data_IF_195034235705
#
_entry.id   IF_195034235705
#
_cell.length_a   1.000
_cell.length_b   1.000
_cell.length_c   1.000
_cell.angle_alpha   90.00
_cell.angle_beta   90.00
_cell.angle_gamma   90.00
#
_symmetry.space_group_name_H-M   'P 1'
#
loop_
_entity.id
_entity.type
_entity.pdbx_description
1 polymer ?
#
# COMPACT_ATOMS: atom_id res chain seq x y z
N UNK A 1 -11.04 20.21 17.43
CA UNK A 1 -12.00 19.24 16.39
C UNK A 1 -10.81 18.51 14.83
N UNK A 2 -10.01 18.18 15.17
CA UNK A 2 -9.13 17.51 14.07
C UNK A 2 -10.35 16.93 13.57
N UNK A 3 -10.32 16.64 12.20
CA UNK A 3 -10.87 16.09 11.24
C UNK A 3 -9.92 15.09 10.82
N UNK A 4 -10.75 13.62 10.98
CA UNK A 4 -10.22 12.11 10.48
C UNK A 4 -9.72 12.58 9.36
N UNK A 5 -8.42 12.85 9.08
CA UNK A 5 -7.51 12.19 7.60
C UNK A 5 -7.73 11.13 7.34
N UNK A 6 -8.70 10.79 6.26
CA UNK A 6 -9.08 9.71 6.03
C UNK A 6 -7.94 9.00 4.93
N UNK A 7 -7.23 7.49 5.16
CA UNK A 7 -6.11 7.14 4.94
C UNK A 7 -5.95 7.85 3.11
N UNK A 8 -7.26 7.77 2.44
CA UNK A 8 -7.29 8.15 1.06
C UNK A 8 -6.87 9.54 1.04
N UNK A 9 -6.70 10.59 2.00
CA UNK A 9 -6.50 11.94 1.91
C UNK A 9 -5.01 11.80 2.22
N UNK A 10 -4.54 11.30 2.80
CA UNK A 10 -3.16 11.21 3.63
C UNK A 10 -2.11 10.20 2.09
N UNK A 11 -2.77 9.34 1.48
CA UNK A 11 -2.45 9.34 0.31
C UNK A 11 -2.34 10.01 -0.77
N UNK A 12 -3.18 11.11 -0.99
CA UNK A 12 -3.58 12.21 -1.83
C UNK A 12 -2.42 13.25 -1.58
N UNK A 13 -1.92 13.56 -0.78
CA UNK A 13 -1.04 14.45 -0.30
C UNK A 13 0.20 13.58 -0.39
N UNK A 14 0.19 12.40 -0.83
CA UNK A 14 1.64 12.13 -1.18
C UNK A 14 1.92 12.41 -2.45
N UNK A 15 2.49 13.39 -2.96
CA UNK A 15 2.56 13.46 -4.55
C UNK A 15 2.86 12.18 -5.75
N UNK A 16 3.62 11.18 -5.33
CA UNK A 16 3.57 10.23 -6.29
C UNK A 16 2.55 9.24 -5.79
N UNK A 17 1.73 9.07 -4.96
CA UNK A 17 0.43 8.23 -5.02
C UNK A 17 -0.68 8.65 -5.72
N UNK A 18 -0.73 10.03 -5.13
CA UNK A 18 -1.38 11.06 -5.60
C UNK A 18 -1.67 11.43 -7.33
N UNK A 19 -0.38 11.26 -8.14
CA UNK A 19 -0.34 11.22 -9.37
C UNK A 19 -0.75 9.26 -10.13
N UNK A 20 -0.26 8.16 -9.54
CA UNK A 20 -0.06 7.18 -9.67
C UNK A 20 -1.99 7.04 -9.28
N UNK A 21 -2.87 7.52 -8.32
CA UNK A 21 -4.65 7.38 -8.03
C UNK A 21 -5.36 8.52 -9.29
N UNK A 22 -4.32 9.58 -9.79
CA UNK A 22 -4.70 9.88 -11.35
C UNK A 22 -4.68 9.30 -12.31
N UNK A 23 -4.00 8.54 -12.70
CA UNK A 23 -3.18 7.13 -13.41
C UNK A 23 -3.82 5.88 -13.79
N UNK A 24 -5.01 6.25 -13.59
CA UNK A 24 -6.01 4.69 -13.25
C UNK A 24 -5.38 3.54 -14.12
N UNK A 25 -4.88 3.89 -15.93
CA UNK A 25 -4.30 2.61 -16.41
C UNK A 25 -3.07 2.03 -15.59
N UNK A 26 -2.23 3.15 -15.34
CA UNK A 26 -1.06 2.49 -14.44
C UNK A 26 -1.20 1.68 -12.96
N UNK A 27 -2.35 2.52 -12.09
CA UNK A 27 -2.38 1.96 -10.76
C UNK A 27 -3.47 0.52 -11.60
N UNK A 28 -4.03 0.35 -12.75
CA UNK A 28 -4.19 -0.92 -12.97
C UNK A 28 -3.66 -1.82 -12.88
N UNK A 29 -2.53 -1.65 -13.97
CA UNK A 29 -1.32 -2.39 -14.26
C UNK A 29 -0.02 -2.63 -13.12
N UNK A 30 -0.31 -2.12 -12.54
CA UNK A 30 0.59 -2.03 -10.84
C UNK A 30 -0.38 -3.37 -10.36
N UNK A 31 -1.46 -2.92 -9.66
CA UNK A 31 -2.70 -4.16 -9.25
C UNK A 31 -2.66 -4.94 -9.75
N UNK A 32 -2.35 -5.21 -11.12
CA UNK A 32 -2.18 -6.34 -11.95
C UNK A 32 -1.01 -7.00 -11.99
N UNK A 33 -0.13 -6.80 -11.57
CA UNK A 33 1.42 -6.67 -12.02
C UNK A 33 1.51 -8.34 -10.66
N UNK A 34 2.29 -9.13 -10.98
CA UNK A 34 2.94 -10.35 -10.21
C UNK A 34 3.25 -9.75 -8.90
N UNK A 35 4.14 -8.67 -8.71
CA UNK A 35 4.90 -8.39 -8.21
C UNK A 35 4.00 -7.87 -6.61
N UNK A 36 2.94 -6.98 -7.33
CA UNK A 36 1.87 -6.41 -6.58
C UNK A 36 0.22 -7.63 -5.60
N UNK A 37 0.22 -8.53 -6.71
CA UNK A 37 -0.34 -9.39 -6.22
C UNK A 37 0.04 -10.53 -5.06
N UNK A 38 1.88 -11.15 -5.34
CA UNK A 38 2.41 -11.41 -4.37
C UNK A 38 2.50 -10.31 -2.84
N UNK A 39 2.65 -9.60 -3.37
CA UNK A 39 2.79 -8.39 -2.16
C UNK A 39 1.24 -8.17 -1.48
N UNK A 40 -0.08 -8.97 -2.11
CA UNK A 40 -1.13 -8.76 -1.34
C UNK A 40 -1.09 -10.64 -0.71
N UNK A 41 -0.73 -11.17 -1.65
CA UNK A 41 -0.70 -12.54 -0.68
C UNK A 41 -0.19 -12.60 0.41
N UNK A 42 1.38 -11.91 0.62
CA UNK A 42 2.04 -12.12 1.82
C UNK A 42 1.25 -11.19 3.13
N UNK A 43 0.59 -10.33 2.28
CA UNK A 43 -0.09 -9.23 3.60
C UNK A 43 -1.57 -9.99 3.36
N UNK A 44 -2.17 -10.24 3.18
CA UNK A 44 -3.27 -11.69 3.16
C UNK A 44 -2.52 -13.20 3.70
N UNK A 45 -1.61 -13.32 3.96
CA UNK A 45 -1.23 -14.89 4.32
C UNK A 45 -1.07 -14.44 6.02
N UNK A 46 -0.44 -13.23 6.25
CA UNK A 46 -0.15 -12.72 7.50
C UNK A 46 -0.91 -12.82 8.31
N UNK A 47 -2.41 -12.27 7.51
CA UNK A 47 -3.73 -12.03 8.76
C UNK A 47 -4.20 -11.50 7.89
N UNK A 48 -5.55 -12.40 7.09
CA UNK A 48 -6.64 -11.94 6.88
C UNK A 48 -7.50 -11.23 7.91
N UNK A 49 -7.74 -11.54 9.06
CA UNK A 49 -8.17 -10.69 9.88
C UNK A 49 -7.25 -9.27 10.62
N UNK A 50 -6.17 -9.85 10.45
CA UNK A 50 -4.94 -8.65 10.87
C UNK A 50 -5.20 -7.28 10.33
N UNK A 51 -5.08 -7.64 8.90
CA UNK A 51 -5.21 -6.78 7.63
C UNK A 51 -6.56 -5.80 7.83
N UNK A 52 -7.45 -7.03 7.92
CA UNK A 52 -8.56 -6.38 8.04
C UNK A 52 -9.07 -5.36 9.35
N UNK A 53 -8.27 -5.92 10.56
CA UNK A 53 -8.63 -5.04 11.64
C UNK A 53 -7.38 -3.92 11.74
N UNK A 54 -6.39 -3.83 11.03
CA UNK A 54 -5.61 -2.75 10.82
C UNK A 54 -6.22 -1.62 9.81
N UNK A 55 -7.28 -2.03 8.69
CA UNK A 55 -7.86 -1.40 7.82
C UNK A 55 -8.78 -0.43 8.24
N UNK A 56 -9.73 -1.56 9.52
CA UNK A 56 -10.56 -0.63 10.12
C UNK A 56 -10.27 0.11 10.98
N UNK A 57 -9.18 -0.03 11.66
CA UNK A 57 -8.49 1.15 12.98
C UNK A 57 -8.07 2.49 12.09
N UNK A 58 -7.25 1.57 11.01
CA UNK A 58 -6.84 3.11 9.41
C UNK A 58 -7.86 4.22 9.31
N UNK A 59 -9.25 3.06 8.81
CA UNK A 59 -10.31 3.99 8.55
C UNK A 59 -11.14 5.03 9.94
N UNK A 60 -10.53 4.41 10.80
CA UNK A 60 -11.06 5.58 12.46
C UNK A 60 -10.11 6.19 12.71
N UNK A 61 -9.07 6.35 11.84
CA UNK A 61 -7.31 7.33 11.73
C UNK A 61 -6.60 6.96 12.56
N UNK A 62 -6.49 5.63 12.77
CA UNK A 62 -5.34 4.83 13.78
C UNK A 62 -4.82 3.87 12.49
N UNK A 63 -3.88 4.35 12.42
CA UNK A 63 -2.78 3.99 11.23
C UNK A 63 -1.71 3.13 11.61
N UNK A 64 -1.35 3.14 13.27
CA UNK A 64 -0.44 2.46 13.62
C UNK A 64 -0.53 0.87 13.66
N UNK A 65 -1.48 0.15 13.56
CA UNK A 65 -2.07 -1.02 12.93
C UNK A 65 -1.57 -1.61 11.58
N UNK A 66 -1.65 -0.72 10.84
CA UNK A 66 -1.10 -0.83 9.29
C UNK A 66 0.37 -0.59 9.10
N UNK A 67 1.10 0.44 10.09
CA UNK A 67 2.19 0.73 9.87
C UNK A 67 3.42 -0.73 10.40
N UNK A 68 2.77 -1.17 11.76
CA UNK A 68 3.10 -2.84 11.95
C UNK A 68 3.02 -3.37 10.75
N UNK A 69 2.36 -4.08 10.42
CA UNK A 69 1.71 -5.09 9.38
C UNK A 69 3.00 -4.56 8.23
N UNK A 70 3.00 -3.17 7.66
CA UNK A 70 3.96 -2.65 6.81
C UNK A 70 5.53 -2.81 7.22
N UNK A 71 5.79 -2.80 8.39
CA UNK A 71 6.90 -2.97 8.83
C UNK A 71 7.44 -4.34 9.06
N UNK A 72 6.42 -5.49 9.06
CA UNK A 72 6.54 -6.50 9.24
C UNK A 72 7.06 -7.37 7.91
N UNK A 73 6.47 -6.46 6.54
CA UNK A 73 6.44 -6.71 5.11
C UNK A 73 7.74 -5.88 5.01
N UNK A 74 8.05 -5.11 5.20
CA UNK A 74 9.68 -4.39 4.75
C UNK A 74 10.71 -5.63 5.68
N UNK A 75 10.27 -6.05 6.89
CA UNK A 75 11.29 -6.69 7.22
C UNK A 75 11.53 -8.15 6.88
N UNK A 76 10.51 -8.63 6.26
CA UNK A 76 10.71 -9.76 5.55
C UNK A 76 11.28 -9.50 4.18
N UNK A 77 12.29 -10.60 3.67
CA UNK A 77 13.50 -10.36 2.40
C UNK A 77 12.74 -10.45 1.15
N UNK A 78 11.43 -11.01 1.56
CA UNK A 78 10.01 -11.33 0.41
C UNK A 78 9.23 -9.56 0.13
N UNK A 79 9.09 -9.38 0.84
CA UNK A 79 8.19 -7.93 1.31
C UNK A 79 8.87 -6.49 0.84
N UNK A 80 10.55 -6.84 1.25
CA UNK A 80 11.08 -5.62 0.93
C UNK A 80 11.38 -6.06 -0.27
N UNK A 81 11.84 -6.99 -1.15
CA UNK A 81 12.02 -6.91 -2.72
C UNK A 81 10.86 -6.36 -3.80
N UNK A 82 10.19 -6.97 -2.97
CA UNK A 82 8.49 -6.75 -3.69
C UNK A 82 8.22 -5.37 -3.75
N UNK A 83 8.19 -4.85 -2.59
CA UNK A 83 8.22 -3.54 -2.52
C UNK A 83 9.05 -2.45 -3.47
N UNK A 84 10.35 -2.81 -3.79
CA UNK A 84 11.42 -2.04 -3.82
C UNK A 84 10.90 -2.02 -6.01
N UNK A 85 10.36 -3.72 -6.05
CA UNK A 85 9.97 -3.61 -7.86
C UNK A 85 8.62 -3.35 -8.34
N UNK A 86 7.74 -3.09 -6.83
CA UNK A 86 6.44 -1.67 -7.61
C UNK A 86 7.02 -0.35 -7.35
N UNK A 87 7.76 0.22 -6.99
CA UNK A 87 8.31 1.34 -7.06
C UNK A 87 9.04 1.22 -8.01
N UNK A 88 9.61 0.63 -8.22
CA UNK A 88 10.69 0.29 -10.02
C UNK A 88 9.72 0.75 -10.84
N UNK A 89 9.28 -0.21 -11.19
CA UNK A 89 7.25 -0.55 -12.28
C UNK A 89 6.73 0.77 -12.28
N UNK A 90 6.47 1.52 -11.02
CA UNK A 90 5.45 2.72 -10.63
C UNK A 90 5.93 3.72 -11.20
N UNK A 91 7.72 3.68 -11.47
CA UNK A 91 8.55 5.21 -11.78
C UNK A 91 9.02 4.77 -13.29
N UNK A 92 9.00 3.04 -14.04
CA UNK A 92 9.55 3.31 -14.76
C UNK A 92 8.56 3.51 -16.14
N UNK A 93 7.14 3.74 -16.05
CA UNK A 93 6.15 3.76 -16.89
C UNK A 93 5.80 5.34 -17.23
N UNK A 94 6.77 6.72 -16.42
CA UNK A 94 6.57 7.71 -16.45
C UNK A 94 8.02 8.01 -17.88
N UNK A 95 8.07 7.52 -18.38
CA UNK A 95 9.41 7.08 -19.45
C UNK A 95 8.59 6.96 -20.83
#
# INVERSE_FOLDING_TARGET
MAKPESNLDALMQDPKAASLLKNKDLLKNLVQSPDTQRLMQLLSQDGSDGLKRAAASAAKGDAGALMGIVNQVMQSKEGAGLIERIQQAAVQDKK
#
